data_IF_589999791604
#
_entry.id   IF_589999791604
#
_cell.length_a   1.000
_cell.length_b   1.000
_cell.length_c   1.000
_cell.angle_alpha   90.00
_cell.angle_beta   90.00
_cell.angle_gamma   90.00
#
_symmetry.space_group_name_H-M   'P 1'
#
loop_
_entity.id
_entity.type
_entity.pdbx_description
1 polymer ?
#
# COMPACT_ATOMS: atom_id res chain seq x y z
N UNK A 1 -13.84 43.02 -9.51
CA UNK A 1 -14.26 41.79 -9.74
C UNK A 1 -12.69 41.60 -11.08
N UNK A 2 -12.30 40.57 -10.34
CA UNK A 2 -11.00 40.04 -11.25
C UNK A 2 -11.58 38.78 -12.20
N UNK A 3 -10.90 39.83 -13.35
CA UNK A 3 -11.11 38.49 -14.74
C UNK A 3 -10.95 37.25 -14.73
N UNK A 4 -11.63 36.31 -14.89
CA UNK A 4 -11.09 35.15 -14.77
C UNK A 4 -10.63 34.60 -15.78
N UNK A 5 -9.53 33.82 -16.02
CA UNK A 5 -8.87 33.43 -17.24
C UNK A 5 -9.74 32.25 -18.23
N UNK A 6 -9.94 32.21 -19.43
CA UNK A 6 -11.06 31.13 -20.29
C UNK A 6 -9.71 30.75 -21.12
N UNK A 7 -10.24 28.93 -20.48
CA UNK A 7 -9.15 28.15 -21.41
C UNK A 7 -10.07 27.92 -22.36
N UNK A 8 -9.40 28.14 -23.47
CA UNK A 8 -10.23 27.72 -25.18
C UNK A 8 -9.35 26.45 -25.53
N UNK A 9 -9.84 25.46 -25.55
CA UNK A 9 -9.47 24.06 -26.34
C UNK A 9 -9.91 24.89 -27.94
N UNK A 10 -8.82 24.34 -28.79
CA UNK A 10 -9.57 24.96 -30.03
C UNK A 10 -9.22 23.18 -30.74
N UNK A 11 -10.27 22.80 -31.50
CA UNK A 11 -10.27 21.51 -32.00
C UNK A 11 -9.72 21.72 -33.45
N UNK A 12 -9.44 20.63 -34.34
CA UNK A 12 -8.95 20.76 -35.63
C UNK A 12 -9.76 21.32 -36.53
N UNK A 13 -11.24 21.73 -36.52
CA UNK A 13 -11.77 22.49 -37.50
C UNK A 13 -11.90 24.02 -37.17
N UNK A 14 -11.00 24.34 -36.20
CA UNK A 14 -11.09 25.98 -35.98
C UNK A 14 -12.56 26.30 -34.60
N UNK A 15 -13.29 25.68 -34.11
CA UNK A 15 -14.37 25.45 -33.48
C UNK A 15 -13.75 25.99 -31.78
N UNK A 16 -14.04 27.34 -31.67
CA UNK A 16 -13.67 27.54 -29.87
C UNK A 16 -14.91 27.19 -29.18
N UNK A 17 -14.45 25.92 -28.30
CA UNK A 17 -15.57 25.51 -27.57
C UNK A 17 -15.12 26.34 -26.05
N UNK A 18 -15.88 27.40 -25.57
CA UNK A 18 -16.12 28.24 -24.74
C UNK A 18 -16.30 27.27 -23.36
N UNK A 19 -15.15 26.67 -22.41
CA UNK A 19 -16.07 25.58 -21.37
C UNK A 19 -16.31 27.07 -20.58
N UNK A 20 -18.04 27.03 -19.80
CA UNK A 20 -17.78 28.26 -18.73
C UNK A 20 -16.83 27.65 -17.91
N UNK A 21 -15.88 28.96 -17.07
CA UNK A 21 -16.16 28.35 -15.91
C UNK A 21 -17.03 28.19 -14.59
N UNK A 22 -17.21 26.78 -14.70
CA UNK A 22 -17.74 26.68 -12.95
C UNK A 22 -16.66 27.17 -12.01
N UNK A 23 -17.61 27.45 -10.50
CA UNK A 23 -16.81 27.95 -9.78
C UNK A 23 -15.83 26.66 -9.26
N UNK A 24 -15.39 25.59 -10.17
CA UNK A 24 -14.64 24.25 -9.66
C UNK A 24 -13.05 24.68 -8.77
N UNK A 25 -13.27 24.54 -7.33
CA UNK A 25 -11.90 24.57 -6.53
C UNK A 25 -10.84 23.88 -7.41
N UNK A 26 -9.61 24.73 -6.88
CA UNK A 26 -8.51 24.61 -7.74
C UNK A 26 -7.98 23.14 -6.90
N UNK A 27 -7.38 22.46 -7.55
CA UNK A 27 -6.74 21.32 -6.97
C UNK A 27 -6.63 21.36 -5.65
N UNK A 28 -5.52 22.55 -5.55
CA UNK A 28 -5.06 22.76 -3.90
C UNK A 28 -6.39 22.63 -3.15
N UNK A 29 -6.94 23.28 -3.26
CA UNK A 29 -8.51 23.68 -2.51
C UNK A 29 -8.90 22.58 -2.10
N UNK A 30 -8.94 21.70 -3.75
CA UNK A 30 -9.94 20.26 -2.90
C UNK A 30 -8.94 19.20 -2.32
N UNK A 31 -7.71 19.07 -2.29
CA UNK A 31 -6.83 18.69 -1.44
C UNK A 31 -7.19 18.91 0.04
N UNK A 32 -6.95 19.98 0.12
CA UNK A 32 -7.24 20.63 1.48
C UNK A 32 -8.54 20.48 2.36
N UNK A 33 -9.63 20.60 1.38
CA UNK A 33 -10.54 19.78 1.94
C UNK A 33 -10.90 18.64 2.17
N UNK A 34 -10.16 18.08 1.33
CA UNK A 34 -9.87 16.23 1.59
C UNK A 34 -9.10 16.28 2.82
N UNK A 35 -8.13 16.81 2.93
CA UNK A 35 -7.51 16.57 4.68
C UNK A 35 -8.67 16.61 5.44
N UNK A 36 -9.47 18.08 5.33
CA UNK A 36 -9.94 18.57 6.54
C UNK A 36 -11.35 17.38 6.73
N UNK A 37 -11.15 16.69 5.94
CA UNK A 37 -12.53 15.77 5.85
C UNK A 37 -12.55 14.19 7.15
N UNK A 38 -13.13 14.47 8.17
CA UNK A 38 -13.28 13.24 9.17
C UNK A 38 -13.39 12.38 8.72
N UNK A 39 -13.08 10.75 8.87
CA UNK A 39 -13.12 9.11 8.77
C UNK A 39 -14.50 9.14 9.17
N UNK A 40 -15.10 8.27 8.19
CA UNK A 40 -16.83 7.64 8.39
C UNK A 40 -16.61 6.80 9.69
N UNK A 41 -15.33 6.25 9.92
CA UNK A 41 -15.79 5.05 10.94
C UNK A 41 -14.02 5.15 11.68
N UNK A 42 -13.85 5.06 12.98
CA UNK A 42 -12.83 5.10 13.37
C UNK A 42 -13.50 4.28 14.86
N UNK A 43 -12.47 2.99 14.89
CA UNK A 43 -12.28 1.49 15.84
C UNK A 43 -11.00 2.11 16.87
N UNK A 44 -11.54 2.33 17.84
CA UNK A 44 -10.27 2.46 19.15
C UNK A 44 -10.34 1.32 19.67
N UNK A 45 -8.93 0.62 20.25
CA UNK A 45 -8.77 -0.07 20.86
C UNK A 45 -7.95 -0.39 22.48
N UNK A 46 -7.61 -0.85 23.05
CA UNK A 46 -6.98 -1.32 24.20
C UNK A 46 -6.47 -2.65 24.78
N UNK A 47 -5.24 -2.49 24.34
CA UNK A 47 -4.85 -4.20 24.92
C UNK A 47 -5.22 -4.74 26.23
N UNK A 48 -5.69 -5.79 26.51
CA UNK A 48 -5.97 -6.14 27.94
C UNK A 48 -4.99 -6.67 29.25
N UNK A 49 -4.23 -7.45 28.16
CA UNK A 49 -2.71 -7.72 28.84
C UNK A 49 -1.44 -6.81 28.80
N UNK A 50 -1.28 -6.13 27.70
CA UNK A 50 -0.26 -4.82 27.37
C UNK A 50 -0.68 -3.55 27.68
N UNK A 51 0.04 -3.00 26.75
CA UNK A 51 0.62 -1.30 27.15
C UNK A 51 -0.14 -1.29 25.39
N UNK A 52 -0.54 -2.10 24.72
CA UNK A 52 -0.76 -1.64 23.26
C UNK A 52 -1.55 -0.64 22.77
N UNK A 53 -1.80 0.05 21.81
CA UNK A 53 -3.24 0.24 22.16
C UNK A 53 -3.33 0.28 20.56
N UNK A 54 -4.79 -0.06 19.21
CA UNK A 54 -4.39 -0.04 18.16
C UNK A 54 -5.85 0.96 17.86
N UNK A 55 -6.08 0.99 16.42
CA UNK A 55 -6.81 1.69 15.47
C UNK A 55 -7.07 1.31 14.00
N UNK A 56 -8.23 0.97 13.97
CA UNK A 56 -8.50 1.15 12.59
C UNK A 56 -9.79 1.91 12.29
N UNK A 57 -8.94 2.84 10.95
CA UNK A 57 -9.69 4.12 10.72
C UNK A 57 -9.76 4.02 9.31
N UNK A 58 -11.53 3.80 8.72
CA UNK A 58 -12.08 4.09 7.72
C UNK A 58 -12.27 5.30 7.11
N UNK A 59 -11.63 5.50 6.40
CA UNK A 59 -11.88 7.29 5.61
C UNK A 59 -13.19 7.62 5.17
N UNK A 60 -13.54 6.56 4.23
CA UNK A 60 -15.20 6.27 3.48
C UNK A 60 -15.27 4.86 3.54
N UNK A 61 -16.70 4.22 2.96
CA UNK A 61 -16.91 3.33 2.45
C UNK A 61 -17.47 3.33 0.96
N UNK A 62 -17.04 4.12 0.32
CA UNK A 62 -16.87 4.30 -1.28
C UNK A 62 -17.24 2.33 -1.81
N UNK A 63 -18.16 2.45 -2.41
CA UNK A 63 -17.82 1.25 -3.54
C UNK A 63 -18.75 -0.15 -2.37
N UNK A 64 -18.94 0.15 -1.25
CA UNK A 64 -19.45 -0.61 -0.20
C UNK A 64 -18.01 -0.99 0.54
N UNK A 65 -17.19 -1.31 0.93
CA UNK A 65 -15.85 -1.21 1.26
C UNK A 65 -15.00 -0.48 1.37
N UNK A 66 -13.94 -0.72 2.27
CA UNK A 66 -12.68 -0.33 2.69
C UNK A 66 -11.44 -1.00 2.50
N UNK A 67 -10.00 -0.62 1.94
CA UNK A 67 -9.09 -1.54 2.31
C UNK A 67 -8.10 -0.51 2.64
N UNK A 68 -6.80 -1.39 3.37
CA UNK A 68 -5.91 -0.74 4.16
C UNK A 68 -5.21 -1.39 4.94
N UNK A 69 -3.46 -2.25 5.29
CA UNK A 69 -2.71 -2.55 5.95
C UNK A 69 -2.55 -2.28 7.35
N UNK A 70 -2.27 -3.10 8.17
CA UNK A 70 -2.12 -2.85 9.50
C UNK A 70 -0.86 -2.76 9.93
N UNK A 71 -0.08 -1.66 10.46
CA UNK A 71 0.90 -1.19 10.47
C UNK A 71 1.57 -1.23 12.06
N UNK A 72 2.52 -1.86 12.40
CA UNK A 72 2.55 -1.59 14.03
C UNK A 72 4.02 -0.98 14.37
N UNK A 73 4.35 -0.35 15.09
CA UNK A 73 5.14 0.87 15.83
C UNK A 73 5.06 1.53 17.00
N UNK A 74 5.86 1.60 17.83
CA UNK A 74 5.65 2.26 19.45
C UNK A 74 4.92 3.25 19.83
N UNK A 75 5.62 4.45 18.50
CA UNK A 75 5.13 5.45 18.73
C UNK A 75 4.04 6.28 17.66
N UNK A 76 3.26 4.87 17.02
CA UNK A 76 2.01 5.25 16.32
C UNK A 76 1.26 5.72 17.18
N UNK A 77 0.20 6.51 16.45
CA UNK A 77 -0.70 7.18 16.98
C UNK A 77 -2.13 7.19 15.92
N UNK A 78 -3.52 7.65 16.17
CA UNK A 78 -4.37 7.73 15.70
C UNK A 78 -4.14 8.65 14.41
N UNK A 79 -3.36 9.85 14.33
CA UNK A 79 -3.40 10.78 13.46
C UNK A 79 -2.59 10.06 12.51
N UNK A 80 -1.46 9.45 12.89
CA UNK A 80 -0.94 8.92 11.58
C UNK A 80 -1.71 8.13 10.71
N UNK A 81 -2.41 6.91 11.53
CA UNK A 81 -3.61 6.16 11.12
C UNK A 81 -4.04 6.62 9.70
N UNK A 82 -5.43 7.88 10.48
CA UNK A 82 -6.02 8.76 9.82
C UNK A 82 -5.43 9.06 8.92
N UNK A 83 -4.19 9.81 8.51
CA UNK A 83 -3.22 10.14 7.33
C UNK A 83 -3.39 9.11 6.30
N UNK A 84 -2.87 7.81 6.71
CA UNK A 84 -2.46 6.60 6.23
C UNK A 84 -4.04 6.00 4.92
N UNK A 85 -4.99 5.99 5.89
CA UNK A 85 -6.39 5.72 5.57
C UNK A 85 -6.76 6.42 4.18
N UNK A 86 -6.38 8.42 4.42
CA UNK A 86 -6.89 8.79 3.57
C UNK A 86 -5.97 8.83 2.37
N UNK A 87 -4.40 8.44 2.57
CA UNK A 87 -3.79 8.48 1.38
C UNK A 87 -4.06 6.91 0.71
N UNK A 88 -4.32 6.10 1.49
CA UNK A 88 -5.12 4.58 0.80
C UNK A 88 -6.00 4.78 -0.16
N UNK A 89 -7.29 5.98 0.56
CA UNK A 89 -8.37 6.02 -0.47
C UNK A 89 -7.89 6.66 -1.90
N UNK A 90 -6.52 7.41 -1.66
CA UNK A 90 -6.28 8.06 -2.95
C UNK A 90 -5.68 6.86 -4.20
N UNK A 91 -4.88 5.96 -3.52
CA UNK A 91 -4.55 5.16 -4.15
C UNK A 91 -5.38 4.26 -4.66
N UNK A 92 -7.10 3.87 -4.15
CA UNK A 92 -7.48 2.99 -4.32
C UNK A 92 -8.45 3.80 -5.63
N UNK A 93 -8.51 5.07 -5.89
CA UNK A 93 -9.20 6.00 -6.63
C UNK A 93 -8.30 6.28 -7.87
N UNK A 94 -6.81 5.83 -7.84
CA UNK A 94 -6.27 6.18 -9.18
C UNK A 94 -6.12 4.39 -9.56
N UNK A 95 -5.65 3.51 -8.71
CA UNK A 95 -5.18 2.19 -9.04
C UNK A 95 -6.20 1.19 -8.70
N UNK A 96 -7.30 1.40 -8.03
CA UNK A 96 -8.63 0.49 -7.90
C UNK A 96 -8.45 -0.65 -7.01
N UNK A 97 -9.16 -1.34 -6.37
CA UNK A 97 -10.45 -1.61 -6.66
C UNK A 97 -11.46 -0.15 -6.02
N UNK A 98 -12.40 0.33 -6.63
CA UNK A 98 -13.61 0.90 -6.35
C UNK A 98 -14.39 1.23 -4.88
N UNK A 99 -12.78 1.31 -4.16
CA UNK A 99 -13.57 1.37 -2.40
C UNK A 99 -12.81 2.76 -2.09
N UNK A 100 -13.23 2.68 -0.92
CA UNK A 100 -12.78 3.77 0.38
C UNK A 100 -11.35 3.00 0.83
N UNK A 101 -10.69 4.11 1.31
CA UNK A 101 -9.59 3.87 2.17
C UNK A 101 -9.53 3.56 3.75
N UNK A 102 -8.77 2.49 3.66
CA UNK A 102 -8.31 2.18 5.68
C UNK A 102 -7.07 2.40 5.72
N UNK A 103 -6.67 2.26 6.82
CA UNK A 103 -5.89 2.17 7.60
C UNK A 103 -5.83 1.02 8.69
N UNK A 104 -5.41 0.34 9.54
CA UNK A 104 -4.77 -0.01 10.81
C UNK A 104 -3.52 -0.21 11.42
N UNK A 105 -3.57 0.15 12.55
CA UNK A 105 -2.37 0.40 13.43
C UNK A 105 -2.25 0.03 14.66
N UNK A 106 -1.29 -0.63 15.28
CA UNK A 106 -1.10 -1.16 16.69
C UNK A 106 0.20 0.14 16.97
N UNK A 107 0.04 0.60 18.16
CA UNK A 107 0.92 1.18 19.11
C UNK A 107 1.68 0.08 20.20
N UNK A 108 3.06 -0.69 19.50
CA UNK A 108 3.48 -1.59 20.45
C UNK A 108 4.88 -1.63 19.72
N UNK A 109 5.48 -2.24 20.75
CA UNK A 109 7.26 -2.48 20.46
C UNK A 109 7.08 -3.56 19.50
N UNK A 110 7.42 -3.68 17.65
CA UNK A 110 7.38 -4.98 17.35
C UNK A 110 8.34 -6.06 17.52
N UNK A 111 9.78 -6.14 18.10
CA UNK A 111 10.37 -6.99 18.68
C UNK A 111 10.43 -7.29 20.24
N UNK A 112 9.33 -6.85 20.67
CA UNK A 112 8.65 -7.58 22.18
C UNK A 112 8.03 -8.96 22.11
N UNK A 113 8.44 -9.69 22.48
CA UNK A 113 7.87 -11.35 22.61
C UNK A 113 6.78 -11.42 22.55
N UNK A 114 6.22 -10.64 23.14
CA UNK A 114 4.48 -10.55 23.18
C UNK A 114 3.65 -10.40 21.75
N UNK A 115 4.27 -9.64 20.63
CA UNK A 115 3.66 -9.21 19.20
C UNK A 115 3.12 -10.03 18.62
N UNK A 116 3.20 -11.04 19.03
CA UNK A 116 1.92 -12.09 18.16
C UNK A 116 0.71 -12.27 18.91
N UNK A 117 0.83 -12.31 20.33
CA UNK A 117 -0.35 -12.48 21.63
C UNK A 117 -1.11 -11.23 20.69
N UNK A 118 -0.18 -9.97 20.79
CA UNK A 118 -1.42 -8.74 20.94
C UNK A 118 -2.00 -8.73 19.72
N UNK A 119 -1.04 -9.36 18.07
CA UNK A 119 -1.90 -9.30 17.26
C UNK A 119 -2.81 -10.49 17.13
N UNK A 120 -2.80 -11.21 17.89
CA UNK A 120 -4.13 -12.39 18.33
C UNK A 120 -5.53 -11.88 18.74
N UNK A 121 -5.28 -10.99 19.76
CA UNK A 121 -6.38 -10.23 20.45
C UNK A 121 -6.96 -8.92 19.54
N UNK A 122 -5.67 -8.21 19.17
CA UNK A 122 -5.93 -7.33 17.91
C UNK A 122 -7.06 -8.08 16.72
N UNK A 123 -6.69 -8.90 16.34
CA UNK A 123 -7.35 -9.91 15.02
C UNK A 123 -8.75 -10.17 15.23
N UNK A 124 -8.44 -10.66 16.83
CA UNK A 124 -10.13 -11.30 17.18
C UNK A 124 -10.96 -9.85 17.47
N UNK A 125 -10.34 -9.25 17.75
CA UNK A 125 -11.81 -7.79 18.37
C UNK A 125 -11.72 -6.96 16.99
N UNK A 126 -11.13 -6.63 15.94
CA UNK A 126 -11.64 -6.16 14.28
C UNK A 126 -12.16 -7.02 13.48
N UNK A 127 -12.35 -8.70 13.77
CA UNK A 127 -13.25 -9.06 13.09
C UNK A 127 -14.63 -8.97 12.68
N UNK A 128 -15.29 -8.35 13.66
CA UNK A 128 -16.74 -8.07 12.80
C UNK A 128 -16.32 -7.06 11.59
N UNK A 129 -15.38 -6.13 11.89
CA UNK A 129 -15.15 -5.38 10.87
C UNK A 129 -14.81 -5.95 9.34
N UNK A 130 -13.84 -7.07 9.28
CA UNK A 130 -12.86 -8.01 8.65
C UNK A 130 -13.73 -8.63 7.59
N UNK A 131 -15.20 -9.27 8.12
CA UNK A 131 -15.73 -9.85 7.77
C UNK A 131 -16.85 -8.89 7.21
N UNK A 132 -17.05 -7.83 7.00
CA UNK A 132 -18.14 -6.89 6.97
C UNK A 132 -17.63 -6.43 5.25
N UNK A 133 -16.96 -5.21 5.72
CA UNK A 133 -16.42 -4.36 4.98
C UNK A 133 -14.86 -3.71 5.14
N UNK A 134 -14.19 -4.17 5.62
CA UNK A 134 -13.03 -3.72 5.75
C UNK A 134 -12.06 -5.08 5.31
N UNK A 135 -11.02 -4.69 4.30
CA UNK A 135 -9.55 -5.41 4.02
C UNK A 135 -8.22 -5.04 4.48
N UNK A 136 -7.74 -6.13 5.33
CA UNK A 136 -6.40 -5.90 5.73
C UNK A 136 -5.59 -6.55 4.96
N UNK A 137 -4.17 -6.49 5.38
CA UNK A 137 -3.19 -7.18 4.96
C UNK A 137 -1.70 -6.61 5.96
N UNK A 138 -0.78 -7.00 5.54
CA UNK A 138 0.84 -6.05 6.11
C UNK A 138 0.98 -4.75 5.89
N UNK A 139 1.64 -4.59 6.72
CA UNK A 139 2.26 -3.33 6.12
C UNK A 139 4.08 -3.19 7.67
N UNK A 140 4.08 -2.35 7.40
CA UNK A 140 5.48 -1.68 8.49
C UNK A 140 5.27 -2.83 9.50
N UNK A 141 6.00 -3.73 9.91
CA UNK A 141 6.72 -4.68 10.95
C UNK A 141 5.64 -5.50 10.96
N UNK A 142 4.56 -5.75 10.60
CA UNK A 142 3.37 -6.83 9.94
C UNK A 142 3.52 -7.88 9.04
N UNK A 143 3.98 -9.22 9.31
CA UNK A 143 3.99 -9.63 7.77
C UNK A 143 2.71 -10.64 7.56
N UNK A 144 2.13 -10.16 6.28
CA UNK A 144 1.05 -10.61 5.39
C UNK A 144 0.68 -11.95 5.79
N UNK A 145 2.10 -12.82 4.97
CA UNK A 145 2.00 -14.33 4.91
C UNK A 145 2.29 -15.00 6.55
N UNK A 146 3.07 -14.55 7.46
CA UNK A 146 3.46 -15.22 8.57
C UNK A 146 2.58 -14.73 9.66
N UNK A 147 1.88 -13.40 9.80
CA UNK A 147 1.27 -12.99 10.60
C UNK A 147 0.03 -12.86 10.35
N UNK A 148 -1.05 -12.16 9.28
CA UNK A 148 -1.92 -11.47 9.58
C UNK A 148 -2.92 -12.46 8.77
N UNK A 149 -2.67 -13.51 7.38
CA UNK A 149 -3.29 -14.34 7.01
C UNK A 149 -3.37 -15.55 7.92
N UNK A 150 -2.59 -15.95 8.75
CA UNK A 150 -2.77 -16.94 9.85
C UNK A 150 -3.59 -17.21 10.90
N UNK A 151 -3.12 -15.88 11.39
CA UNK A 151 -4.09 -15.25 12.77
C UNK A 151 -5.68 -14.87 12.31
N UNK A 152 -5.72 -14.47 11.09
CA UNK A 152 -7.09 -13.64 11.09
C UNK A 152 -8.30 -15.09 10.58
N UNK A 153 -7.34 -15.93 9.79
CA UNK A 153 -7.87 -17.27 9.79
C UNK A 153 -8.13 -18.98 10.57
N UNK A 154 -7.34 -17.93 12.03
CA UNK A 154 -7.62 -18.78 13.23
C UNK A 154 -9.42 -17.50 13.68
N UNK A 155 -9.52 -17.11 13.73
CA UNK A 155 -10.05 -15.67 14.16
C UNK A 155 -11.70 -16.15 13.47
N UNK A 156 -11.77 -17.31 12.15
CA UNK A 156 -12.63 -17.58 11.24
C UNK A 156 -13.12 -16.88 10.26
N UNK A 157 -11.95 -15.87 9.99
CA UNK A 157 -11.80 -14.93 8.73
C UNK A 157 -11.25 -16.14 7.55
N UNK A 158 -11.81 -16.01 6.21
CA UNK A 158 -11.66 -17.05 4.62
C UNK A 158 -10.20 -16.41 4.66
N UNK A 159 -10.14 -15.23 4.45
CA UNK A 159 -8.70 -14.28 4.02
C UNK A 159 -8.87 -12.77 4.89
N UNK A 160 -7.91 -12.34 4.98
CA UNK A 160 -8.05 -10.52 5.69
C UNK A 160 -8.71 -9.72 4.61
N UNK A 161 -8.93 -10.49 3.14
CA UNK A 161 -9.24 -9.70 2.02
C UNK A 161 -10.95 -9.79 2.09
N UNK A 162 -11.57 -10.45 2.94
CA UNK A 162 -13.31 -11.03 3.05
C UNK A 162 -13.75 -10.32 3.25
N UNK A 163 -14.07 -8.92 3.92
CA UNK A 163 -14.30 -7.67 4.10
C UNK A 163 -14.89 -6.82 2.53
N UNK A 164 -14.10 -7.10 1.95
CA UNK A 164 -13.92 -6.45 0.68
C UNK A 164 -14.87 -7.26 -0.21
N UNK A 165 -14.49 -8.34 -0.16
CA UNK A 165 -15.35 -9.78 -1.14
C UNK A 165 -17.12 -9.11 -0.62
N UNK A 166 -17.11 -9.44 0.54
CA UNK A 166 -18.86 -9.41 0.94
C UNK A 166 -19.21 -7.70 0.83
N UNK A 167 -18.65 -6.86 0.98
CA UNK A 167 -18.77 -5.18 0.53
C UNK A 167 -19.54 -4.60 -0.32
N UNK A 168 -18.10 -4.80 -0.98
CA UNK A 168 -17.37 -4.45 -2.53
C UNK A 168 -18.08 -5.05 -3.70
N UNK A 169 -17.88 -6.22 -3.90
CA UNK A 169 -17.90 -7.42 -5.25
C UNK A 169 -19.55 -8.04 -4.43
N UNK A 170 -20.14 -8.32 -3.14
CA UNK A 170 -21.04 -8.93 -3.11
C UNK A 170 -21.02 -10.12 -3.64
N UNK A 171 -20.42 -10.74 -3.46
CA UNK A 171 -19.53 -11.85 -3.86
C UNK A 171 -19.99 -13.59 -3.44
N UNK A 172 -21.32 -14.04 -4.12
CA UNK A 172 -22.03 -15.36 -4.11
C UNK A 172 -20.47 -16.48 -3.20
N UNK A 173 -21.18 -17.16 -2.14
CA UNK A 173 -19.87 -18.24 -1.62
C UNK A 173 -18.72 -18.51 -2.91
N UNK A 174 -19.25 -19.19 -3.39
CA UNK A 174 -18.72 -20.25 -4.78
C UNK A 174 -17.81 -19.26 -5.67
N UNK A 175 -18.44 -17.81 -5.62
CA UNK A 175 -16.90 -16.45 -6.69
C UNK A 175 -16.04 -16.33 -5.49
N UNK A 176 -16.15 -15.95 -3.96
CA UNK A 176 -15.73 -15.69 -2.77
C UNK A 176 -14.43 -16.89 -2.55
N UNK A 177 -15.07 -18.13 -2.80
CA UNK A 177 -13.99 -19.15 -2.26
C UNK A 177 -12.92 -19.10 -3.62
N UNK A 178 -13.08 -19.41 -4.86
CA UNK A 178 -12.39 -19.43 -6.05
C UNK A 178 -11.25 -17.69 -6.04
N UNK A 179 -11.71 -16.78 -5.76
CA UNK A 179 -11.60 -15.68 -5.39
C UNK A 179 -10.19 -15.87 -4.57
N UNK A 180 -10.46 -16.06 -3.26
CA UNK A 180 -9.83 -16.26 -1.79
C UNK A 180 -8.76 -17.40 -2.43
N UNK A 181 -8.73 -18.17 -3.17
CA UNK A 181 -7.78 -18.97 -3.22
C UNK A 181 -6.94 -18.31 -4.68
N UNK A 182 -7.59 -18.06 -5.16
CA UNK A 182 -6.33 -17.03 -6.13
C UNK A 182 -5.95 -16.23 -5.69
N UNK A 183 -6.22 -15.45 -4.15
CA UNK A 183 -5.18 -14.40 -3.99
C UNK A 183 -4.16 -15.12 -2.71
N UNK A 184 -4.39 -16.23 -2.47
CA UNK A 184 -3.73 -17.36 -1.47
C UNK A 184 -2.67 -18.04 -2.45
N UNK A 185 -2.86 -18.43 -3.75
CA UNK A 185 -1.65 -19.07 -4.73
C UNK A 185 -0.94 -17.62 -4.50
N UNK A 186 -1.56 -16.27 -5.37
CA UNK A 186 -0.85 -15.55 -5.68
C UNK A 186 0.31 -14.75 -4.73
N UNK A 187 -0.01 -14.29 -3.59
CA UNK A 187 0.53 -14.12 -2.55
C UNK A 187 2.15 -14.97 -2.51
N UNK A 188 1.86 -16.18 -2.06
CA UNK A 188 2.66 -16.97 -2.06
C UNK A 188 3.32 -17.66 -2.92
N UNK A 189 3.24 -17.71 -4.24
CA UNK A 189 3.51 -17.93 -4.97
C UNK A 189 5.48 -17.58 -5.46
N UNK A 190 6.34 -18.57 -5.48
CA UNK A 190 7.52 -18.24 -5.45
C UNK A 190 7.96 -17.67 -6.92
N UNK A 191 9.42 -16.97 -6.87
CA UNK A 191 9.77 -16.48 -8.04
C UNK A 191 10.87 -17.62 -8.01
N UNK A 192 10.77 -18.23 -9.26
CA UNK A 192 11.72 -19.06 -10.25
C UNK A 192 12.84 -18.33 -10.75
N UNK A 193 12.39 -17.20 -10.98
CA UNK A 193 14.02 -16.71 -11.80
C UNK A 193 15.17 -16.54 -11.40
N UNK A 194 16.18 -17.57 -11.74
CA UNK A 194 17.58 -17.94 -11.26
C UNK A 194 18.42 -16.30 -11.09
N UNK A 195 18.43 -15.22 -11.87
CA UNK A 195 18.59 -14.19 -11.17
C UNK A 195 18.28 -13.31 -10.12
N UNK A 196 17.28 -13.82 -9.16
CA UNK A 196 17.32 -13.77 -7.96
C UNK A 196 17.69 -14.66 -6.75
N UNK A 197 18.23 -15.72 -7.05
CA UNK A 197 18.87 -17.02 -6.52
C UNK A 197 20.01 -16.52 -5.87
N UNK A 198 20.62 -16.16 -5.09
CA UNK A 198 21.96 -15.91 -4.75
C UNK A 198 22.45 -17.33 -4.54
N UNK A 199 23.54 -17.26 -5.81
CA UNK A 199 24.15 -18.15 -6.30
C UNK A 199 25.15 -18.89 -5.04
N UNK A 200 25.06 -19.16 -3.87
CA UNK A 200 25.77 -19.41 -2.81
C UNK A 200 24.97 -19.23 -1.03
N UNK A 201 23.89 -19.12 -1.20
CA UNK A 201 22.90 -18.94 0.50
C UNK A 201 22.18 -20.01 0.34
N UNK A 202 22.04 -20.97 1.39
CA UNK A 202 20.95 -21.43 1.81
C UNK A 202 19.65 -20.99 2.23
N UNK A 203 19.29 -19.89 1.31
CA UNK A 203 18.42 -19.10 1.81
C UNK A 203 17.26 -19.14 0.79
N UNK A 204 16.02 -18.96 1.79
CA UNK A 204 14.37 -18.75 0.99
C UNK A 204 14.36 -18.10 -0.22
N UNK A 205 13.52 -18.75 -0.90
CA UNK A 205 13.40 -18.47 -2.43
C UNK A 205 12.22 -16.79 -2.10
N UNK A 206 12.32 -16.17 -3.01
CA UNK A 206 11.60 -15.02 -3.01
C UNK A 206 10.10 -15.35 -3.17
N UNK A 207 8.93 -14.51 -2.69
CA UNK A 207 7.58 -14.99 -3.26
C UNK A 207 7.34 -13.43 -3.71
N UNK A 208 6.11 -13.59 -4.77
CA UNK A 208 5.31 -12.34 -4.91
C UNK A 208 5.08 -11.37 -4.31
N UNK A 209 5.07 -11.71 -3.19
CA UNK A 209 4.68 -10.70 -2.13
C UNK A 209 5.98 -9.53 -1.84
N UNK A 210 6.95 -10.22 -1.66
CA UNK A 210 7.87 -9.71 -1.20
C UNK A 210 8.85 -8.88 -2.28
N UNK A 211 8.47 -8.95 -3.84
CA UNK A 211 8.48 -8.24 -4.46
C UNK A 211 7.94 -7.27 -5.14
N UNK A 212 6.33 -7.49 -5.41
CA UNK A 212 5.49 -7.07 -5.92
C UNK A 212 5.36 -5.42 -5.90
N UNK A 213 5.71 -4.62 -4.53
CA UNK A 213 5.14 -3.21 -4.63
C UNK A 213 6.54 -2.62 -5.07
N UNK A 214 8.03 -3.22 -4.66
CA UNK A 214 9.32 -2.61 -5.33
C UNK A 214 9.07 -2.35 -6.72
N UNK A 215 8.93 -3.73 -7.22
CA UNK A 215 8.17 -3.58 -8.77
C UNK A 215 7.42 -3.03 -9.57
N UNK A 216 6.35 -2.95 -8.77
CA UNK A 216 5.12 -1.56 -8.61
C UNK A 216 6.09 0.07 -8.71
N UNK A 217 6.52 0.38 -8.08
CA UNK A 217 7.83 1.49 -8.00
C UNK A 217 8.51 1.19 -9.24
N UNK A 218 8.94 -0.06 -9.88
CA UNK A 218 10.16 0.60 -10.95
C UNK A 218 9.38 0.65 -12.38
N UNK A 219 7.88 0.25 -11.96
CA UNK A 219 7.38 0.57 -13.10
C UNK A 219 6.54 2.05 -13.45
N UNK A 220 6.65 2.44 -12.11
CA UNK A 220 6.11 3.84 -12.16
C UNK A 220 6.93 4.86 -12.67
N UNK A 221 8.07 4.43 -12.25
CA UNK A 221 9.41 5.61 -12.87
C UNK A 221 9.66 4.79 -14.23
N UNK A 222 9.34 3.69 -14.59
CA UNK A 222 9.20 3.64 -16.34
C UNK A 222 7.87 4.11 -16.87
N UNK A 223 7.22 4.55 -16.71
CA UNK A 223 5.96 4.99 -16.92
C UNK A 223 5.92 6.54 -16.88
N UNK A 224 6.77 7.17 -15.67
CA UNK A 224 7.51 8.32 -16.11
C UNK A 224 8.08 8.83 -17.13
N UNK A 225 9.03 8.03 -17.64
CA UNK A 225 9.99 8.67 -18.59
C UNK A 225 9.49 8.25 -19.81
N UNK A 226 8.52 7.33 -20.38
CA UNK A 226 7.67 7.21 -21.37
C UNK A 226 6.58 8.41 -21.51
N UNK A 227 6.11 8.82 -20.27
CA UNK A 227 4.96 9.80 -20.92
C UNK A 227 5.55 11.32 -20.86
N UNK A 228 6.74 11.67 -19.97
CA UNK A 228 7.27 12.84 -20.12
C UNK A 228 9.01 12.53 -20.79
N UNK A 229 9.12 11.12 -21.25
CA UNK A 229 10.21 11.18 -22.10
C UNK A 229 11.59 10.93 -21.61
N UNK A 230 12.76 10.69 -22.33
CA UNK A 230 14.10 10.10 -21.57
C UNK A 230 14.09 8.42 -21.49
N UNK A 231 14.87 7.93 -20.49
CA UNK A 231 14.95 6.67 -20.14
C UNK A 231 15.77 6.18 -19.02
N UNK A 232 15.59 5.66 -18.50
CA UNK A 232 15.78 4.42 -16.82
C UNK A 232 17.14 4.48 -16.98
N UNK A 233 17.50 4.19 -18.20
CA UNK A 233 18.94 3.71 -18.68
C UNK A 233 20.12 4.91 -17.95
N UNK A 234 21.04 4.14 -17.36
CA UNK A 234 22.13 5.53 -17.11
C UNK A 234 21.63 6.39 -15.80
N UNK A 235 20.34 6.01 -15.69
CA UNK A 235 19.83 7.00 -14.62
C UNK A 235 20.48 6.67 -13.08
N UNK A 236 20.74 7.61 -12.51
CA UNK A 236 21.44 7.92 -10.86
C UNK A 236 21.12 7.30 -9.77
N UNK A 237 20.47 6.60 -9.16
CA UNK A 237 19.16 6.43 -8.43
C UNK A 237 19.94 5.57 -6.72
N UNK A 238 19.58 6.79 -5.78
CA UNK A 238 19.62 6.74 -4.74
C UNK A 238 18.58 5.61 -3.97
N UNK A 239 18.48 4.89 -3.28
CA UNK A 239 17.36 3.89 -1.80
C UNK A 239 17.74 4.00 -1.14
N UNK A 240 16.77 5.06 -0.23
CA UNK A 240 16.08 5.13 1.11
C UNK A 240 15.50 4.01 1.68
N UNK A 241 15.78 3.28 2.40
CA UNK A 241 14.94 1.99 2.68
C UNK A 241 15.49 0.78 2.32
N UNK A 242 16.03 0.04 3.04
CA UNK A 242 16.52 -1.63 2.06
C UNK A 242 15.65 -2.73 2.84
N UNK A 243 14.57 -2.57 2.66
CA UNK A 243 13.28 -3.38 2.65
C UNK A 243 12.76 -4.13 1.44
N UNK A 244 11.81 -4.75 1.62
CA UNK A 244 11.07 -5.57 0.56
C UNK A 244 10.88 -4.67 -0.68
N UNK A 245 10.41 -3.46 -0.21
CA UNK A 245 10.19 -2.53 -1.33
C UNK A 245 11.08 -1.80 -1.70
N UNK A 246 12.54 -1.32 -1.11
CA UNK A 246 13.29 -0.31 -1.68
C UNK A 246 14.61 -1.45 -2.79
N UNK A 247 15.02 -2.81 -1.66
CA UNK A 247 15.36 -3.76 -2.84
C UNK A 247 15.15 -4.15 -3.64
N UNK A 248 13.66 -4.64 -4.21
CA UNK A 248 13.22 -5.13 -5.20
C UNK A 248 13.00 -3.79 -5.93
N UNK A 249 12.80 -2.36 -5.48
CA UNK A 249 12.87 -1.30 -6.57
C UNK A 249 14.33 -1.23 -7.14
N UNK A 250 15.16 -0.85 -6.54
CA UNK A 250 16.47 -0.94 -6.75
C UNK A 250 16.86 -2.01 -7.78
N UNK A 251 16.58 -3.33 -7.41
CA UNK A 251 16.91 -4.27 -8.57
C UNK A 251 16.39 -4.47 -9.62
N UNK A 252 14.74 -4.28 -10.12
CA UNK A 252 14.05 -3.50 -11.10
C UNK A 252 14.68 -2.67 -12.06
N UNK A 253 14.94 -1.64 -11.47
CA UNK A 253 15.67 -0.44 -12.04
C UNK A 253 17.08 -0.75 -12.17
N UNK A 254 17.75 -1.50 -11.94
CA UNK A 254 19.22 -1.80 -12.35
C UNK A 254 19.32 -2.99 -13.74
N UNK A 255 17.68 -3.70 -13.50
CA UNK A 255 17.74 -4.38 -14.91
C UNK A 255 17.57 -3.57 -16.08
N UNK A 256 16.35 -2.52 -15.89
CA UNK A 256 16.44 -1.47 -16.84
C UNK A 256 17.35 -0.46 -17.09
N UNK A 257 19.05 -0.68 -16.19
CA UNK A 257 20.53 0.06 -16.57
C UNK A 257 20.10 1.31 -15.82
N UNK A 258 19.86 1.45 -15.17
CA UNK A 258 19.82 2.57 -13.81
C UNK A 258 20.84 1.87 -12.89
N UNK A 259 21.81 2.76 -13.12
CA UNK A 259 22.94 3.10 -11.36
C UNK A 259 22.37 2.94 -10.58
N UNK A 260 22.39 2.26 -9.27
CA UNK A 260 22.21 2.16 -7.62
C UNK A 260 23.60 2.60 -7.08
N UNK A 261 23.41 4.37 -7.31
CA UNK A 261 24.60 5.03 -6.62
C UNK A 261 24.81 5.06 -5.13
N UNK A 262 23.58 4.61 -4.55
CA UNK A 262 23.57 4.84 -3.02
C UNK A 262 22.63 4.11 -2.54
N UNK A 263 22.87 3.39 -1.13
CA UNK A 263 21.75 3.08 -0.59
C UNK A 263 21.83 2.99 1.11
N UNK A 264 20.45 3.58 1.78
CA UNK A 264 20.52 4.40 3.26
C UNK A 264 19.24 3.50 3.66
N UNK A 265 19.88 3.33 4.54
CA UNK A 265 18.60 2.51 5.81
C UNK A 265 19.25 2.83 7.16
N UNK A 266 18.67 2.35 8.56
CA UNK A 266 18.67 2.43 9.36
C UNK A 266 19.45 1.94 10.37
N UNK A 267 20.31 0.97 9.54
CA UNK A 267 21.47 0.15 9.83
C UNK A 267 23.23 1.84 9.20
N UNK A 268 22.77 1.98 8.47
CA UNK A 268 23.80 3.22 7.81
C UNK A 268 23.35 3.27 6.45
N UNK A 269 24.55 3.69 5.68
CA UNK A 269 24.82 4.01 3.80
C UNK A 269 25.72 3.79 3.10
N UNK A 270 25.95 3.02 2.28
CA UNK A 270 26.79 2.95 1.11
C UNK A 270 26.60 3.89 -0.15
N UNK A 271 27.14 4.93 -0.21
CA UNK A 271 27.55 5.37 -1.66
C UNK A 271 28.13 4.81 -2.57
N UNK A 272 28.52 5.01 -3.77
CA UNK A 272 29.17 4.30 -4.72
C UNK A 272 29.13 4.75 -6.25
N UNK A 273 30.00 6.06 -6.54
CA UNK A 273 29.58 6.74 -7.18
C UNK A 273 29.41 6.49 -9.18
N UNK A 274 30.17 5.15 -8.90
CA UNK A 274 29.97 4.23 -10.46
C UNK A 274 29.10 3.26 -10.42
N UNK A 275 28.30 2.90 -9.49
CA UNK A 275 27.28 1.93 -9.20
C UNK A 275 27.59 0.90 -8.26
N UNK A 276 26.59 0.58 -7.39
CA UNK A 276 26.63 -0.58 -6.24
C UNK A 276 25.83 -1.88 -7.26
N UNK A 277 26.92 -3.04 -7.21
CA UNK A 277 26.35 -4.67 -8.01
C UNK A 277 25.21 -4.85 -7.23
N UNK A 278 24.19 -5.10 -7.29
CA UNK A 278 23.16 -5.82 -6.69
C UNK A 278 22.92 -7.21 -7.34
N UNK A 279 24.13 -8.40 -6.87
CA UNK A 279 23.61 -9.39 -7.13
C UNK A 279 23.03 -10.36 -5.95
#
# INVERSE_FOLDING_TARGET
MPCGDILAIVGPEGSIFALAKSNAMNMKEMLQAYEKRSPEIVFEWNDAETDARGWVVINSLRGGAAGGGTRMHPRLDKDEVVSLAKTMEIKFTVSGPQIGGAKSGIAFDPNDPRKEDVLRRWYAAVTPLLKTYYGTGGDMNVDEIHEVIPITEDCGIWHPQEGVFNGHFKAKTTEKVKRIGHLRQGVSQVVEDLEFIPKNSGASKYRVADLITGYGVSESVRHYYNTYGGAIKGKRVLVQGWGNVGAAAAFYLAREGALIVGIIDRAGGIIRPEGILLQ
#
